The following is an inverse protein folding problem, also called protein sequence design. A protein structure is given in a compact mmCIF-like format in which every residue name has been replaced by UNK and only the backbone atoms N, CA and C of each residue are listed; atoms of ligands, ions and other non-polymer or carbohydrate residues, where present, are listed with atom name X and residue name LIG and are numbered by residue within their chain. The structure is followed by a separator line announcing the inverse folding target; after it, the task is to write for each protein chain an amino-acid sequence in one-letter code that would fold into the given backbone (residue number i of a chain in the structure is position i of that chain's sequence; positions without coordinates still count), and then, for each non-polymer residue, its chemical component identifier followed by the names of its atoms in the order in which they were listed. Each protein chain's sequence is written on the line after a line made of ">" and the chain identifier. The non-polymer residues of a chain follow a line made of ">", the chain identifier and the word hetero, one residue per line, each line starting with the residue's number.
data_IF_407744020611
#
_entry.id   IF_407744020611
#
_cell.length_a   1.000
_cell.length_b   1.000
_cell.length_c   1.000
_cell.angle_alpha   90.00
_cell.angle_beta   90.00
_cell.angle_gamma   90.00
#
_symmetry.space_group_name_H-M   'P 1'
#
loop_
_entity.id
_entity.type
_entity.pdbx_description
1 polymer ?
#
# COMPACT_ATOMS: atom_id res chain seq x y z
N UNK A 1 -31.73 -42.55 20.01
CA UNK A 1 -31.93 -42.34 18.46
C UNK A 1 -32.21 -40.87 18.31
N UNK A 2 -31.18 -40.12 17.52
CA UNK A 2 -31.41 -39.41 16.70
C UNK A 2 -30.03 -39.03 16.27
N UNK A 3 -29.52 -39.11 14.79
CA UNK A 3 -27.90 -39.10 14.53
C UNK A 3 -28.25 -37.11 13.88
N UNK A 4 -27.45 -36.47 13.53
CA UNK A 4 -27.11 -35.28 12.84
C UNK A 4 -27.46 -34.28 13.21
N UNK A 5 -26.49 -33.61 13.94
CA UNK A 5 -26.73 -32.56 14.52
C UNK A 5 -25.20 -32.16 12.73
N UNK A 6 -25.95 -31.48 11.48
CA UNK A 6 -25.94 -30.32 11.04
C UNK A 6 -24.08 -30.04 10.47
N UNK A 7 -23.80 -30.65 9.27
CA UNK A 7 -22.27 -30.65 8.88
C UNK A 7 -22.04 -29.15 8.16
N UNK A 8 -22.69 -28.44 8.94
CA UNK A 8 -22.40 -26.60 8.50
C UNK A 8 -20.86 -26.39 9.03
N UNK A 9 -19.96 -27.09 9.95
CA UNK A 9 -18.96 -26.04 10.23
C UNK A 9 -17.91 -26.58 9.37
N UNK A 10 -17.98 -27.28 9.03
CA UNK A 10 -16.71 -27.49 8.03
C UNK A 10 -16.30 -26.53 6.83
N UNK A 11 -17.13 -25.57 6.47
CA UNK A 11 -16.08 -24.63 5.67
C UNK A 11 -15.58 -23.04 6.50
N UNK A 12 -15.70 -23.24 7.86
CA UNK A 12 -14.75 -21.80 8.17
C UNK A 12 -13.82 -22.04 7.47
N UNK A 13 -13.37 -20.63 6.57
CA UNK A 13 -12.36 -20.52 5.65
C UNK A 13 -11.29 -20.16 6.92
N UNK A 14 -10.09 -19.94 7.20
CA UNK A 14 -9.25 -19.46 7.58
C UNK A 14 -9.36 -17.94 8.00
N UNK A 15 -9.52 -17.54 8.72
CA UNK A 15 -9.97 -15.61 8.97
C UNK A 15 -8.38 -14.95 8.55
N UNK A 16 -7.84 -15.04 7.42
CA UNK A 16 -7.15 -14.12 6.45
C UNK A 16 -7.21 -12.58 6.42
N UNK A 17 -7.61 -12.15 7.02
CA UNK A 17 -8.50 -10.70 6.53
C UNK A 17 -8.03 -9.54 6.90
N UNK A 18 -6.76 -9.53 7.93
CA UNK A 18 -6.40 -8.41 8.92
C UNK A 18 -4.81 -7.74 8.67
N UNK A 19 -4.10 -9.34 8.57
CA UNK A 19 -2.60 -9.03 8.74
C UNK A 19 -2.16 -8.33 7.00
N UNK A 20 -2.74 -8.95 6.06
CA UNK A 20 -2.57 -8.40 4.68
C UNK A 20 -3.20 -6.96 4.57
N UNK A 21 -3.81 -6.54 5.05
CA UNK A 21 -4.28 -5.15 4.97
C UNK A 21 -3.94 -4.07 6.12
N UNK A 22 -3.15 -4.75 7.16
CA UNK A 22 -2.32 -3.67 7.54
C UNK A 22 -0.90 -3.70 7.34
N UNK A 23 -0.21 -5.09 6.71
CA UNK A 23 1.13 -4.42 5.68
C UNK A 23 0.74 -4.06 4.63
N UNK A 24 -0.45 -3.88 3.75
CA UNK A 24 -0.79 -2.96 2.78
C UNK A 24 -0.72 -1.77 3.26
N UNK A 25 -1.68 -0.97 4.25
CA UNK A 25 -1.47 -0.32 4.75
C UNK A 25 -0.52 0.41 4.95
N UNK A 26 0.77 -0.32 5.89
CA UNK A 26 1.88 0.34 5.92
C UNK A 26 3.01 0.55 4.88
N UNK A 27 2.79 -0.46 3.76
CA UNK A 27 3.31 0.06 2.34
C UNK A 27 2.71 1.46 1.86
N UNK A 28 1.63 1.46 2.18
CA UNK A 28 1.15 2.77 1.61
C UNK A 28 1.86 3.57 2.48
N UNK A 29 1.53 4.01 3.58
CA UNK A 29 2.12 4.83 4.19
C UNK A 29 3.85 5.37 4.41
N UNK A 30 4.34 4.24 3.61
CA UNK A 30 5.40 3.92 3.55
C UNK A 30 5.55 5.07 2.00
N UNK A 31 4.73 4.66 0.93
CA UNK A 31 5.41 5.84 -0.26
C UNK A 31 4.57 6.87 -0.15
N UNK A 32 3.97 7.00 0.90
CA UNK A 32 3.33 8.40 1.35
C UNK A 32 4.79 8.97 1.65
N UNK A 33 5.62 8.78 2.37
CA UNK A 33 6.68 9.04 3.17
C UNK A 33 7.68 9.50 2.30
N UNK A 34 8.12 8.48 1.31
CA UNK A 34 9.03 8.11 0.53
C UNK A 34 8.80 9.33 -0.80
N UNK A 35 7.31 9.11 -0.91
CA UNK A 35 7.26 10.73 -1.86
C UNK A 35 7.26 11.70 -1.50
N UNK A 36 7.04 12.42 0.04
CA UNK A 36 7.39 13.54 0.58
C UNK A 36 8.67 13.52 0.85
N UNK A 37 9.46 13.19 1.18
CA UNK A 37 11.05 12.76 0.81
C UNK A 37 11.67 12.96 -0.24
N UNK A 38 11.11 12.69 -1.81
CA UNK A 38 11.48 12.65 -2.31
C UNK A 38 11.11 14.42 -3.29
N UNK A 39 9.89 14.62 -2.65
CA UNK A 39 9.35 16.07 -2.89
C UNK A 39 10.65 16.95 -1.96
N UNK A 40 10.71 17.07 -1.13
CA UNK A 40 11.66 17.55 -0.32
C UNK A 40 12.98 17.80 -0.81
N UNK A 41 13.55 16.46 -1.40
CA UNK A 41 15.07 16.63 -2.12
C UNK A 41 14.78 17.20 -3.23
N UNK A 42 13.85 17.36 -3.94
CA UNK A 42 13.94 17.87 -5.20
C UNK A 42 13.62 19.22 -5.21
N UNK A 43 12.94 20.07 -3.82
CA UNK A 43 12.88 21.30 -3.70
C UNK A 43 13.90 22.18 -2.87
N UNK A 44 14.95 21.41 -2.69
CA UNK A 44 15.92 21.85 -1.85
C UNK A 44 17.13 21.46 -2.94
N UNK A 45 17.39 20.10 -3.93
CA UNK A 45 18.50 19.92 -4.34
C UNK A 45 19.09 21.37 -5.01
N UNK A 46 20.62 21.85 -5.46
CA UNK A 46 21.36 23.02 -5.87
C UNK A 46 22.19 22.29 -7.29
N UNK A 47 22.33 20.93 -7.14
CA UNK A 47 23.44 20.49 -7.95
C UNK A 47 23.13 19.93 -9.01
N UNK A 48 23.55 20.82 -10.11
CA UNK A 48 22.92 20.35 -11.40
C UNK A 48 22.92 19.11 -11.79
N UNK A 49 23.55 18.45 -11.67
CA UNK A 49 23.88 17.01 -12.04
C UNK A 49 22.84 16.05 -11.08
N UNK A 50 22.97 16.60 -10.06
CA UNK A 50 21.33 15.88 -9.58
C UNK A 50 19.70 15.98 -9.89
N UNK A 51 19.78 17.45 -10.43
CA UNK A 51 18.07 17.75 -10.86
C UNK A 51 17.46 16.95 -11.38
N UNK A 52 17.68 16.25 -12.61
CA UNK A 52 17.35 15.51 -13.25
C UNK A 52 16.81 14.15 -12.59
N UNK A 53 18.00 13.72 -11.60
CA UNK A 53 17.78 12.27 -10.58
C UNK A 53 16.32 13.16 -10.12
N UNK A 54 16.33 13.71 -9.10
CA UNK A 54 15.09 14.26 -8.24
C UNK A 54 14.24 14.36 -9.29
N UNK A 55 14.03 14.90 -10.22
CA UNK A 55 12.77 15.19 -10.78
C UNK A 55 12.20 13.87 -11.21
N UNK A 56 13.16 12.34 -11.71
CA UNK A 56 12.97 11.03 -11.62
C UNK A 56 11.99 10.63 -10.41
N UNK A 57 13.12 10.52 -9.45
CA UNK A 57 12.88 10.10 -8.26
C UNK A 57 11.32 10.99 -7.18
N UNK A 58 11.14 11.55 -7.82
CA UNK A 58 9.93 12.46 -7.53
C UNK A 58 8.90 12.06 -7.89
N UNK A 59 8.69 12.01 -9.26
CA UNK A 59 7.97 11.22 -10.34
C UNK A 59 7.21 9.90 -9.60
N UNK A 60 8.36 9.34 -9.81
CA UNK A 60 8.43 7.61 -9.33
C UNK A 60 8.23 7.15 -8.32
N UNK A 61 8.11 8.11 -7.16
CA UNK A 61 7.52 7.91 -5.53
C UNK A 61 6.02 8.15 -5.85
N UNK A 62 5.76 9.38 -6.04
CA UNK A 62 4.48 9.62 -6.63
C UNK A 62 3.42 8.80 -7.14
N UNK A 63 4.23 8.30 -8.37
CA UNK A 63 3.63 6.89 -9.18
C UNK A 63 3.27 6.10 -8.30
N UNK A 64 3.73 5.45 -7.42
CA UNK A 64 3.72 4.86 -6.88
C UNK A 64 2.86 4.57 -5.28
N UNK A 65 2.89 5.96 -5.07
CA UNK A 65 1.96 5.99 -4.06
C UNK A 65 0.25 6.22 -4.57
N UNK A 66 0.13 6.48 -6.06
CA UNK A 66 -1.27 6.87 -6.54
C UNK A 66 -1.31 5.20 -7.16
N UNK A 67 -0.64 4.70 -7.11
CA UNK A 67 -0.58 3.07 -8.07
C UNK A 67 -1.40 2.57 -6.90
N UNK A 68 -0.98 2.88 -5.31
CA UNK A 68 -1.28 1.75 -3.96
C UNK A 68 -2.68 2.85 -3.86
N UNK A 69 -2.67 3.77 -3.86
CA UNK A 69 -4.27 3.87 -3.23
C UNK A 69 -5.16 3.66 -4.20
N UNK A 70 -4.69 3.21 -5.52
CA UNK A 70 -5.72 2.74 -6.70
C UNK A 70 -6.13 1.30 -6.13
N UNK A 71 -5.08 0.56 -5.81
CA UNK A 71 -5.21 -1.03 -5.48
C UNK A 71 -5.94 -0.98 -3.82
N UNK A 72 -5.65 -0.19 -2.82
CA UNK A 72 -6.63 0.05 -1.83
C UNK A 72 -7.73 -0.36 -2.39
N UNK A 73 -8.59 1.03 -2.79
CA UNK A 73 -9.70 1.12 -3.59
C UNK A 73 -10.27 -0.24 -4.03
N UNK A 74 -9.46 -0.83 -5.03
CA UNK A 74 -9.73 -2.10 -5.75
C UNK A 74 -10.05 -2.91 -4.87
N UNK A 75 -9.50 -2.90 -3.72
CA UNK A 75 -9.53 -4.16 -2.54
C UNK A 75 -10.35 -3.85 -1.72
N UNK A 76 -11.44 -2.85 -1.54
CA UNK A 76 -12.13 -2.12 -0.39
C UNK A 76 -11.77 -2.01 0.55
N UNK A 77 -10.17 -1.53 0.50
CA UNK A 77 -9.38 -1.05 2.03
C UNK A 77 -9.56 0.14 2.11
N UNK A 78 -10.00 0.70 3.55
CA UNK A 78 -10.31 2.10 3.79
C UNK A 78 -9.31 2.34 4.06
N UNK A 79 -8.46 3.77 3.70
CA UNK A 79 -7.54 4.32 3.30
C UNK A 79 -7.58 6.07 4.11
#
# INVERSE_FOLDING_TARGET
>A
MNIIYNIRNKFKTPKKDNHDNDDFLKALDEAHKEWKDAENYFKNVTDNDLIDYAIYEMKAARKKYIYLLKEAKRKGIKV
#
